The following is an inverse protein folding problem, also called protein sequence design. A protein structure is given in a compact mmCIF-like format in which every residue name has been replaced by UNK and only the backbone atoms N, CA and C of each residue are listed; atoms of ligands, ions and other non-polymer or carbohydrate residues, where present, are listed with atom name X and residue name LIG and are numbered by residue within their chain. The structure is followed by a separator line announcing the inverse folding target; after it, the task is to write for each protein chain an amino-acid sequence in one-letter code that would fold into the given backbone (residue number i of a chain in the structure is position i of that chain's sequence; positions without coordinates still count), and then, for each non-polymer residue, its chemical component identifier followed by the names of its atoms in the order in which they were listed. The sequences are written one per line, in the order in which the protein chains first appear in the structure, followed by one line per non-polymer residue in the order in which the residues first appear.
data_IF_211412291877
#
_entry.id   IF_211412291877
#
_cell.length_a   1.000
_cell.length_b   1.000
_cell.length_c   1.000
_cell.angle_alpha   90.00
_cell.angle_beta   90.00
_cell.angle_gamma   90.00
#
_symmetry.space_group_name_H-M   'P 1'
#
loop_
_entity.id
_entity.type
_entity.pdbx_description
1 polymer ?
#
# COMPACT_ATOMS: atom_id res chain seq x y z
N UNK A 1 -6.92 -27.99 22.50
CA UNK A 1 -6.75 -26.78 21.29
C UNK A 1 -5.27 -26.33 22.51
N UNK A 2 -4.74 -26.23 21.44
CA UNK A 2 -3.25 -25.98 22.34
C UNK A 2 -3.00 -24.23 22.36
N UNK A 3 -2.19 -23.70 23.36
CA UNK A 3 -0.99 -23.41 24.20
C UNK A 3 -0.70 -22.21 22.84
N UNK A 4 -1.53 -21.56 22.17
CA UNK A 4 -1.06 -20.40 20.95
C UNK A 4 -1.47 -19.01 21.96
N UNK A 5 -2.56 -19.05 23.12
CA UNK A 5 -2.83 -17.58 23.36
C UNK A 5 -1.67 -17.39 24.56
N UNK A 6 -0.46 -17.78 24.67
CA UNK A 6 0.52 -17.27 25.75
C UNK A 6 1.30 -16.75 24.88
N UNK A 7 1.47 -16.55 23.45
CA UNK A 7 2.35 -16.12 22.90
C UNK A 7 2.59 -14.70 22.11
N UNK A 8 3.61 -14.04 22.95
CA UNK A 8 3.69 -12.77 22.55
C UNK A 8 4.43 -12.26 21.44
N UNK A 9 3.51 -11.70 20.43
CA UNK A 9 3.95 -11.70 18.99
C UNK A 9 4.43 -10.33 18.89
N UNK A 10 5.95 -9.60 19.65
CA UNK A 10 6.28 -8.49 19.48
C UNK A 10 7.40 -8.08 18.45
N UNK A 11 7.82 -6.38 18.53
CA UNK A 11 8.76 -6.63 18.16
C UNK A 11 10.03 -7.50 17.64
N UNK A 12 10.34 -7.88 18.55
CA UNK A 12 11.70 -8.56 18.29
C UNK A 12 11.53 -10.04 18.31
N UNK A 13 10.08 -10.26 18.50
CA UNK A 13 9.82 -12.07 17.43
C UNK A 13 9.94 -11.80 16.20
N UNK A 14 9.19 -10.94 15.76
CA UNK A 14 9.38 -10.46 13.74
C UNK A 14 10.74 -10.28 13.37
N UNK A 15 11.06 -9.70 14.04
CA UNK A 15 12.58 -9.41 13.89
C UNK A 15 13.48 -10.74 14.06
N UNK A 16 13.47 -11.22 14.98
CA UNK A 16 13.75 -12.87 14.85
C UNK A 16 13.40 -13.71 13.82
N UNK A 17 12.63 -13.48 13.22
CA UNK A 17 12.20 -14.70 12.39
C UNK A 17 13.22 -14.86 11.31
N UNK A 18 13.97 -15.75 11.44
CA UNK A 18 14.86 -16.19 10.06
C UNK A 18 14.31 -16.54 8.75
N UNK A 19 12.86 -16.51 8.57
CA UNK A 19 12.22 -16.54 6.88
C UNK A 19 11.03 -15.00 6.70
N UNK A 20 11.14 -14.28 6.48
CA UNK A 20 10.17 -13.59 6.00
C UNK A 20 9.09 -13.93 5.19
N UNK A 21 8.74 -14.84 5.00
CA UNK A 21 7.23 -15.04 3.85
C UNK A 21 5.92 -13.89 3.70
N UNK A 22 5.98 -14.26 2.41
CA UNK A 22 4.73 -13.07 2.13
C UNK A 22 3.81 -13.13 2.52
N UNK A 23 3.01 -12.03 3.04
CA UNK A 23 2.09 -11.98 3.86
C UNK A 23 0.70 -12.61 3.05
N UNK A 24 -0.09 -13.18 3.22
CA UNK A 24 -1.38 -13.96 3.24
C UNK A 24 -1.29 -12.79 1.38
N UNK A 25 -1.88 -11.58 2.24
CA UNK A 25 -2.10 -10.68 1.06
C UNK A 25 -1.35 -10.69 -0.37
N UNK A 26 -0.11 -10.65 0.25
CA UNK A 26 1.18 -10.80 -1.36
C UNK A 26 1.00 -11.73 -1.68
N UNK A 27 0.36 -12.82 -1.47
CA UNK A 27 0.20 -13.93 -2.00
C UNK A 27 -0.29 -14.01 -2.47
N UNK A 28 -1.64 -13.52 -1.99
CA UNK A 28 -3.22 -13.41 -3.13
C UNK A 28 -2.85 -12.23 -4.57
N UNK A 29 -2.22 -11.59 -3.73
CA UNK A 29 -2.09 -10.20 -5.04
C UNK A 29 -0.92 -10.78 -6.29
N UNK A 30 -0.10 -12.04 -5.82
CA UNK A 30 0.74 -12.43 -7.12
C UNK A 30 -0.10 -13.58 -7.74
N UNK A 31 -1.06 -14.08 -6.76
CA UNK A 31 -1.80 -15.11 -7.93
C UNK A 31 -2.54 -14.33 -8.47
N UNK A 32 -2.96 -13.37 -7.98
CA UNK A 32 -4.22 -12.05 -9.02
C UNK A 32 -3.24 -11.67 -10.44
N UNK A 33 -1.87 -10.91 -9.72
CA UNK A 33 -1.24 -10.70 -11.12
C UNK A 33 -0.72 -11.45 -12.37
N UNK A 34 -0.28 -12.72 -11.66
CA UNK A 34 -0.32 -13.93 -12.56
C UNK A 34 -1.39 -14.17 -13.65
N UNK A 35 -2.70 -13.68 -13.42
CA UNK A 35 -3.78 -14.08 -14.37
C UNK A 35 -4.32 -12.51 -14.77
N UNK A 36 -4.02 -11.67 -13.93
CA UNK A 36 -4.72 -10.25 -14.37
C UNK A 36 -3.30 -9.31 -13.72
N UNK A 37 -2.29 -8.97 -15.02
CA UNK A 37 -1.75 -8.06 -14.66
C UNK A 37 -2.27 -6.53 -14.63
N UNK A 38 -1.96 -5.87 -14.32
CA UNK A 38 -2.36 -4.23 -14.26
C UNK A 38 -1.35 -3.99 -15.75
N UNK A 39 -2.13 -3.18 -16.40
CA UNK A 39 -1.65 -2.54 -17.67
C UNK A 39 -0.35 -1.29 -16.90
N UNK A 40 0.35 -1.00 -17.63
CA UNK A 40 1.48 -0.49 -17.28
C UNK A 40 1.09 1.35 -17.34
N UNK A 41 0.89 1.70 -16.22
CA UNK A 41 0.74 3.00 -15.81
C UNK A 41 1.93 4.21 -16.43
N UNK A 42 1.63 5.27 -16.59
CA UNK A 42 2.85 6.30 -17.17
C UNK A 42 3.62 6.92 -15.76
N UNK A 43 4.85 7.07 -15.88
CA UNK A 43 5.24 7.16 -14.53
C UNK A 43 4.97 8.37 -13.96
N UNK A 44 4.64 9.71 -14.61
CA UNK A 44 3.05 10.37 -14.51
C UNK A 44 1.98 10.44 -14.77
N UNK A 45 0.75 10.16 -13.68
CA UNK A 45 -0.32 10.74 -14.64
C UNK A 45 -0.26 12.51 -15.03
N UNK A 46 -1.08 12.55 -16.48
CA UNK A 46 -0.95 13.71 -16.59
C UNK A 46 -2.58 14.31 -16.06
N UNK A 47 -3.06 13.85 -15.37
CA UNK A 47 -4.35 13.87 -14.46
C UNK A 47 -4.12 14.41 -13.11
N UNK A 48 -4.01 15.08 -11.97
CA UNK A 48 -4.10 14.79 -10.66
C UNK A 48 -4.78 14.18 -10.44
N UNK A 49 -4.07 13.39 -9.36
CA UNK A 49 -4.79 12.51 -8.55
C UNK A 49 -6.07 12.83 -7.93
N UNK A 50 -7.38 12.71 -7.85
CA UNK A 50 -8.68 12.95 -7.31
C UNK A 50 -8.40 14.19 -6.19
N UNK A 51 -8.26 15.40 -6.82
CA UNK A 51 -8.66 16.56 -5.64
C UNK A 51 -7.57 17.59 -5.31
N UNK A 52 -6.19 17.57 -6.06
CA UNK A 52 -5.34 18.21 -5.65
C UNK A 52 -4.85 19.44 -6.54
N UNK A 53 -6.18 20.10 -7.10
CA UNK A 53 -6.19 21.41 -7.29
C UNK A 53 -5.99 22.74 -6.63
N UNK A 54 -4.49 22.82 -6.26
CA UNK A 54 -4.59 23.70 -5.97
C UNK A 54 -5.01 25.00 -6.85
N UNK A 55 -6.39 25.60 -6.88
CA UNK A 55 -6.61 25.88 -7.87
C UNK A 55 -6.33 27.08 -8.20
N UNK A 56 -4.98 27.51 -8.61
CA UNK A 56 -4.87 28.89 -9.26
C UNK A 56 -5.68 29.69 -9.37
N UNK A 57 -6.92 29.72 -9.83
CA UNK A 57 -8.37 30.54 -9.09
C UNK A 57 -8.52 31.06 -7.68
N UNK A 58 -8.37 29.78 -6.96
CA UNK A 58 -8.84 30.10 -5.64
C UNK A 58 -7.79 31.02 -5.30
N UNK A 59 -6.73 30.83 -5.45
CA UNK A 59 -5.39 31.55 -4.82
C UNK A 59 -5.57 33.19 -5.66
N UNK A 60 -5.99 33.57 -6.69
CA UNK A 60 -6.51 34.37 -7.68
C UNK A 60 -7.54 35.19 -6.57
N UNK A 61 -8.15 34.73 -6.34
CA UNK A 61 -9.76 35.31 -4.98
C UNK A 61 -9.12 35.79 -3.49
N UNK A 62 -8.03 35.01 -3.10
CA UNK A 62 -7.49 34.87 -1.94
C UNK A 62 -6.61 36.78 -2.13
N UNK A 63 -6.28 37.14 -3.15
CA UNK A 63 -5.69 38.43 -3.31
C UNK A 63 -6.45 39.81 -3.42
N UNK A 64 -8.14 39.60 -3.88
CA UNK A 64 -8.25 40.87 -4.10
C UNK A 64 -8.78 41.30 -2.33
#
# INVERSE_FOLDING_TARGET
MGEVDEVVLDEDFVRGAEVAEPSARARMLTERWRREAPEPQPWRADEPPAGWFWSRRRKRRRRR
#
